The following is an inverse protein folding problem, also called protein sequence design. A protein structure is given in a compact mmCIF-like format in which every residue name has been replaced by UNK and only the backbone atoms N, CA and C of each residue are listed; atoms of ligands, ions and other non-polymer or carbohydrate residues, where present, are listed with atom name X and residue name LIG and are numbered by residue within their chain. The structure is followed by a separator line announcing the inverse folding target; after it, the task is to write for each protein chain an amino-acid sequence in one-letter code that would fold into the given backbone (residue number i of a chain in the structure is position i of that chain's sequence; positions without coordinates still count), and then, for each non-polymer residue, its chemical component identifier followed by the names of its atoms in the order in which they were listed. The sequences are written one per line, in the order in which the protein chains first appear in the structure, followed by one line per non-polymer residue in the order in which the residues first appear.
data_IF_095517382452
#
_entry.id   IF_095517382452
#
_cell.length_a   1.000
_cell.length_b   1.000
_cell.length_c   1.000
_cell.angle_alpha   90.00
_cell.angle_beta   90.00
_cell.angle_gamma   90.00
#
_symmetry.space_group_name_H-M   'P 1'
#
loop_
_entity.id
_entity.type
_entity.pdbx_description
1 polymer ?
#
# COMPACT_ATOMS: atom_id res chain seq x y z
N UNK A 1 -3.88 24.51 -24.23
CA UNK A 1 -4.89 25.75 -24.03
C UNK A 1 -4.27 26.31 -25.38
N UNK A 2 -5.22 26.69 -26.47
CA UNK A 2 -5.08 28.06 -27.24
C UNK A 2 -5.58 29.23 -26.88
N UNK A 3 -4.39 29.65 -27.49
CA UNK A 3 -4.33 31.64 -26.75
C UNK A 3 -4.47 32.57 -27.86
N UNK A 4 -5.13 33.67 -28.30
CA UNK A 4 -4.74 34.42 -29.20
C UNK A 4 -3.85 35.62 -28.87
N UNK A 5 -2.53 35.84 -29.35
CA UNK A 5 -1.72 36.87 -28.55
C UNK A 5 -2.51 38.22 -28.03
N UNK A 6 -3.43 38.84 -29.40
CA UNK A 6 -4.28 40.56 -28.66
C UNK A 6 -5.88 39.77 -28.46
N UNK A 7 -6.01 40.15 -27.35
CA UNK A 7 -6.89 39.26 -26.38
C UNK A 7 -8.22 40.51 -25.50
N UNK A 8 -9.18 41.17 -25.81
CA UNK A 8 -9.67 42.19 -25.14
C UNK A 8 -9.61 41.87 -23.54
N UNK A 9 -8.99 42.68 -22.48
CA UNK A 9 -8.65 43.31 -20.95
C UNK A 9 -7.54 42.21 -20.88
N UNK A 10 -6.51 41.30 -21.46
CA UNK A 10 -5.62 40.62 -21.00
C UNK A 10 -4.71 39.99 -22.50
N UNK A 11 -3.86 40.21 -22.75
CA UNK A 11 -3.33 40.11 -23.91
C UNK A 11 -2.44 38.33 -23.38
N UNK A 12 -2.03 37.53 -24.88
CA UNK A 12 -1.71 36.36 -24.38
C UNK A 12 -0.61 36.57 -23.43
N UNK A 13 0.45 37.41 -23.81
CA UNK A 13 1.53 37.13 -23.05
C UNK A 13 1.24 37.49 -21.46
N UNK A 14 0.33 38.16 -21.10
CA UNK A 14 0.07 38.29 -19.30
C UNK A 14 -0.76 36.97 -19.32
N UNK A 15 -1.16 36.51 -19.96
CA UNK A 15 -1.73 35.37 -19.91
C UNK A 15 -0.83 34.18 -19.39
N UNK A 16 0.06 34.01 -20.17
CA UNK A 16 0.93 32.90 -20.09
C UNK A 16 2.10 33.34 -19.08
N UNK A 17 2.38 34.38 -18.84
CA UNK A 17 2.83 34.75 -17.72
C UNK A 17 2.48 34.45 -15.83
N UNK A 18 1.08 34.45 -16.37
CA UNK A 18 0.45 34.33 -15.14
C UNK A 18 0.29 32.52 -14.79
N UNK A 19 0.21 31.95 -15.85
CA UNK A 19 0.33 30.85 -15.26
C UNK A 19 1.58 30.05 -15.21
N UNK A 20 2.57 30.60 -15.40
CA UNK A 20 3.97 29.97 -14.76
C UNK A 20 3.99 29.82 -12.85
N UNK A 21 3.09 30.55 -12.33
CA UNK A 21 2.33 30.63 -11.02
C UNK A 21 1.62 29.15 -11.21
N UNK A 22 1.13 28.57 -12.04
CA UNK A 22 0.29 27.51 -11.43
C UNK A 22 0.73 25.59 -11.24
N UNK A 23 0.70 25.23 -10.34
CA UNK A 23 1.44 23.94 -9.86
C UNK A 23 0.84 22.85 -10.95
N UNK A 24 -0.15 23.02 -11.80
CA UNK A 24 -0.17 21.98 -13.06
C UNK A 24 -0.14 23.22 -14.17
N UNK A 25 0.48 22.90 -15.14
CA UNK A 25 0.98 24.21 -16.58
C UNK A 25 0.54 23.47 -17.74
N UNK A 26 -0.81 23.41 -18.52
CA UNK A 26 -0.93 23.40 -19.39
C UNK A 26 -0.50 23.64 -20.86
N UNK A 27 -0.34 22.81 -21.52
CA UNK A 27 0.30 22.80 -22.58
C UNK A 27 -0.44 24.02 -23.65
N UNK A 28 0.54 25.21 -23.88
CA UNK A 28 0.12 26.47 -24.26
C UNK A 28 0.44 26.48 -25.52
N UNK A 29 -0.32 26.96 -26.63
CA UNK A 29 -0.24 27.39 -28.23
C UNK A 29 -0.57 28.16 -28.60
N UNK A 30 -0.23 29.40 -29.17
CA UNK A 30 -0.13 30.43 -29.55
C UNK A 30 -1.22 30.42 -31.23
N UNK A 31 -1.85 31.79 -31.08
CA UNK A 31 -2.30 31.87 -32.08
C UNK A 31 -2.19 33.20 -33.10
N UNK A 32 -1.15 33.71 -33.90
CA UNK A 32 -0.32 34.52 -34.13
C UNK A 32 -0.98 35.25 -35.61
N UNK A 33 -1.12 36.43 -35.81
CA UNK A 33 -1.09 36.71 -36.78
C UNK A 33 0.64 37.29 -37.82
N UNK A 34 0.72 37.50 -39.15
CA UNK A 34 1.61 38.24 -39.42
C UNK A 34 2.92 39.37 -38.66
N UNK A 35 2.15 40.77 -38.18
CA UNK A 35 2.57 41.40 -37.65
C UNK A 35 2.88 40.90 -36.12
N UNK A 36 2.82 39.52 -35.75
CA UNK A 36 2.45 39.53 -33.99
C UNK A 36 3.83 38.19 -34.32
N UNK A 37 4.52 38.07 -35.07
CA UNK A 37 5.95 37.02 -34.66
C UNK A 37 6.80 37.31 -34.11
N UNK A 38 7.34 38.80 -33.57
CA UNK A 38 8.05 39.17 -32.35
C UNK A 38 7.69 38.92 -31.25
N UNK A 39 6.15 38.70 -30.61
CA UNK A 39 5.63 38.46 -29.53
C UNK A 39 5.36 37.30 -29.23
N UNK A 40 5.17 36.17 -30.58
CA UNK A 40 5.07 34.55 -30.74
C UNK A 40 6.50 34.28 -30.47
N UNK A 41 7.56 34.80 -30.59
CA UNK A 41 9.21 34.43 -29.96
C UNK A 41 9.27 34.44 -28.48
N UNK A 42 8.87 35.99 -28.00
CA UNK A 42 8.85 36.20 -26.42
C UNK A 42 8.29 35.10 -25.62
N UNK A 43 7.00 34.87 -26.47
CA UNK A 43 5.91 33.69 -25.54
C UNK A 43 6.44 32.40 -25.41
N UNK A 44 7.45 32.35 -26.49
CA UNK A 44 7.89 30.50 -26.51
C UNK A 44 9.31 30.74 -25.44
N UNK A 45 9.92 31.47 -24.95
CA UNK A 45 10.73 31.65 -23.69
C UNK A 45 10.06 31.59 -22.50
N UNK A 46 8.88 31.98 -22.08
CA UNK A 46 7.83 31.81 -21.19
C UNK A 46 7.48 30.53 -21.18
N UNK A 47 8.00 29.34 -22.00
CA UNK A 47 7.29 27.92 -22.07
C UNK A 47 5.90 27.63 -23.27
N UNK A 48 6.04 28.69 -24.08
CA UNK A 48 4.70 28.28 -24.64
C UNK A 48 5.09 27.18 -25.64
N UNK A 49 4.60 26.24 -25.93
CA UNK A 49 5.15 25.43 -26.69
C UNK A 49 4.89 25.41 -28.42
N UNK A 50 3.92 25.81 -28.87
CA UNK A 50 4.16 26.49 -30.62
C UNK A 50 3.16 27.35 -30.46
N UNK A 51 3.75 28.05 -32.15
CA UNK A 51 2.78 28.74 -32.40
C UNK A 51 2.10 28.41 -33.62
N UNK A 52 0.40 28.52 -33.69
CA UNK A 52 -0.11 28.65 -35.31
C UNK A 52 -0.50 30.27 -35.59
N UNK A 53 -0.09 30.12 -37.41
CA UNK A 53 -0.36 31.53 -37.83
C UNK A 53 -1.36 31.50 -38.71
N UNK A 54 -1.93 33.01 -38.90
CA UNK A 54 -3.64 32.65 -38.88
C UNK A 54 -3.30 32.96 -40.67
N UNK A 55 -4.02 32.56 -41.49
CA UNK A 55 -5.28 31.93 -41.18
C UNK A 55 -5.38 30.66 -41.03
N UNK A 56 -5.82 29.94 -39.93
CA UNK A 56 -6.16 28.59 -39.49
C UNK A 56 -6.55 27.29 -40.10
N UNK A 57 -5.31 26.61 -40.46
CA UNK A 57 -5.24 25.54 -41.13
C UNK A 57 -5.71 24.08 -40.40
N UNK A 58 -7.06 23.55 -40.88
CA UNK A 58 -8.03 22.41 -40.37
C UNK A 58 -6.55 21.39 -39.95
N UNK A 59 -5.63 20.95 -41.17
CA UNK A 59 -4.85 19.78 -41.44
C UNK A 59 -3.75 20.15 -40.21
N UNK A 60 -3.22 21.62 -40.18
CA UNK A 60 -2.58 22.26 -39.38
C UNK A 60 -2.23 21.82 -37.73
N UNK A 61 -3.81 22.28 -37.65
CA UNK A 61 -4.23 21.99 -36.25
C UNK A 61 -4.34 20.30 -35.79
N UNK A 62 -4.90 19.83 -36.59
CA UNK A 62 -4.97 18.00 -36.29
C UNK A 62 -3.30 17.63 -36.16
N UNK A 63 -2.38 17.97 -37.59
CA UNK A 63 -1.13 17.19 -37.63
C UNK A 63 -0.68 17.50 -35.74
N UNK A 64 -0.86 18.84 -35.11
CA UNK A 64 0.25 19.43 -34.00
C UNK A 64 -0.84 19.06 -32.72
N UNK A 65 -2.45 18.34 -32.73
CA UNK A 65 -2.79 17.72 -31.80
C UNK A 65 -2.46 16.21 -32.04
N UNK A 66 -2.28 15.75 -33.09
CA UNK A 66 -2.33 14.21 -33.00
C UNK A 66 -0.02 14.03 -32.50
N UNK A 67 0.51 15.05 -32.68
CA UNK A 67 1.91 15.11 -32.31
C UNK A 67 1.55 15.37 -30.91
N UNK A 68 0.93 16.46 -30.32
CA UNK A 68 0.99 16.49 -28.88
C UNK A 68 0.39 15.28 -27.90
N UNK A 69 -0.52 14.75 -28.68
CA UNK A 69 -0.91 13.47 -27.99
C UNK A 69 0.02 11.97 -28.00
N UNK A 70 0.71 11.64 -29.42
CA UNK A 70 1.97 11.15 -29.03
C UNK A 70 2.50 11.67 -27.73
N UNK A 71 3.30 12.41 -27.73
CA UNK A 71 4.17 13.28 -26.88
C UNK A 71 3.87 12.79 -25.38
N UNK A 72 2.68 13.17 -25.02
CA UNK A 72 2.09 13.32 -23.98
C UNK A 72 1.90 11.70 -23.33
N UNK A 73 1.62 10.67 -24.40
CA UNK A 73 1.30 9.20 -24.45
C UNK A 73 2.97 8.48 -23.87
N UNK A 74 3.45 9.07 -24.74
CA UNK A 74 5.12 8.72 -24.74
C UNK A 74 5.72 8.83 -23.17
N UNK A 75 5.23 10.13 -22.81
CA UNK A 75 5.23 10.96 -21.32
C UNK A 75 4.85 9.84 -20.05
N UNK A 76 3.79 9.86 -20.39
CA UNK A 76 2.73 9.09 -19.22
C UNK A 76 3.09 7.57 -19.31
N UNK A 77 3.66 7.13 -20.60
CA UNK A 77 4.19 5.71 -20.52
C UNK A 77 5.66 5.49 -19.09
N UNK A 78 6.03 6.66 -20.06
CA UNK A 78 7.92 6.29 -19.35
C UNK A 78 7.55 6.75 -17.63
N UNK A 79 6.29 7.56 -17.45
CA UNK A 79 6.02 8.12 -16.01
C UNK A 79 5.22 6.86 -15.03
N UNK A 80 4.94 6.19 -15.83
CA UNK A 80 3.51 4.71 -15.32
C UNK A 80 5.19 3.67 -14.95
N UNK A 81 6.23 3.37 -15.80
CA UNK A 81 7.33 2.73 -16.23
C UNK A 81 8.19 2.67 -14.88
N UNK A 82 8.13 4.22 -14.05
CA UNK A 82 9.16 4.34 -13.48
C UNK A 82 8.62 4.18 -12.40
N UNK A 83 7.50 4.55 -11.93
CA UNK A 83 6.15 4.43 -10.68
C UNK A 83 6.19 3.08 -10.69
N UNK A 84 6.18 2.02 -11.14
CA UNK A 84 5.67 0.74 -11.37
C UNK A 84 7.42 -0.13 -11.12
N UNK A 85 8.47 0.94 -11.61
CA UNK A 85 10.07 0.47 -11.22
C UNK A 85 10.08 0.72 -9.50
N UNK A 86 9.36 1.62 -9.25
CA UNK A 86 9.61 2.77 -7.71
C UNK A 86 9.24 1.29 -6.54
N UNK A 87 7.66 0.91 -7.07
CA UNK A 87 7.18 0.35 -6.21
C UNK A 87 7.38 -0.92 -6.09
N UNK A 88 8.05 -1.48 -7.03
CA UNK A 88 8.54 -2.87 -7.12
C UNK A 88 10.09 -3.04 -6.31
N UNK A 89 10.63 -1.98 -6.15
CA UNK A 89 11.95 -1.79 -5.50
C UNK A 89 11.70 -1.63 -4.35
N UNK A 90 10.46 -0.22 -3.62
CA UNK A 90 10.29 -0.57 -2.39
C UNK A 90 9.94 -1.42 -1.89
N UNK A 91 9.28 -2.63 -2.41
CA UNK A 91 8.19 -3.79 -1.95
C UNK A 91 9.55 -4.37 -1.90
N UNK A 92 10.64 -4.64 -2.77
CA UNK A 92 11.65 -5.67 -2.43
C UNK A 92 12.57 -5.21 -1.43
N UNK A 93 13.05 -4.18 -1.04
CA UNK A 93 13.74 -3.73 0.18
C UNK A 93 12.63 -4.20 1.68
N UNK A 94 11.47 -3.60 1.49
CA UNK A 94 10.67 -4.12 2.94
C UNK A 94 10.72 -5.55 2.53
N UNK A 95 10.16 -6.56 1.81
CA UNK A 95 10.25 -8.00 2.22
C UNK A 95 11.61 -8.88 2.37
N UNK A 96 12.74 -7.87 2.06
CA UNK A 96 14.15 -8.40 1.96
C UNK A 96 15.09 -7.33 3.23
N UNK A 97 14.68 -7.10 4.10
CA UNK A 97 15.20 -6.08 4.81
C UNK A 97 16.73 -6.38 6.00
N UNK A 98 16.30 -7.75 5.72
CA UNK A 98 17.35 -8.37 6.41
C UNK A 98 19.01 -8.00 5.27
N UNK A 99 18.71 -8.24 4.28
CA UNK A 99 19.53 -8.02 3.39
C UNK A 99 19.66 -6.57 2.79
N UNK A 100 19.10 -5.78 3.04
CA UNK A 100 19.01 -4.33 2.51
C UNK A 100 20.21 -3.49 2.76
N UNK A 101 21.06 -2.92 1.72
CA UNK A 101 21.93 -2.27 2.85
C UNK A 101 21.50 -0.71 2.79
N UNK A 102 21.79 -0.33 3.61
CA UNK A 102 21.41 1.64 4.46
C UNK A 102 21.20 2.83 3.10
N UNK A 103 22.46 2.24 2.12
CA UNK A 103 22.46 3.35 0.96
C UNK A 103 21.34 3.31 -0.40
N UNK A 104 21.11 1.90 -0.23
CA UNK A 104 19.33 1.60 -0.92
C UNK A 104 18.08 2.18 -0.29
N UNK A 105 18.48 2.19 0.97
CA UNK A 105 17.13 3.09 1.52
C UNK A 105 17.30 4.64 1.38
N UNK A 106 18.26 5.26 1.96
CA UNK A 106 18.77 6.45 1.16
C UNK A 106 18.89 6.85 -0.16
N UNK A 107 19.07 5.78 -1.15
CA UNK A 107 18.45 6.58 -2.87
C UNK A 107 16.85 6.48 -2.60
N UNK A 108 16.39 6.37 -1.89
CA UNK A 108 15.00 5.64 -2.38
C UNK A 108 14.22 6.95 -0.98
N UNK A 109 14.78 7.59 -0.31
CA UNK A 109 13.77 8.23 0.87
C UNK A 109 13.32 9.60 -0.23
N UNK A 110 14.19 10.49 -1.30
CA UNK A 110 13.47 11.70 -1.55
C UNK A 110 12.37 10.91 -2.74
N UNK A 111 12.53 9.73 -2.86
CA UNK A 111 10.82 9.33 -3.82
C UNK A 111 10.22 8.67 -2.77
N UNK A 112 10.28 8.50 -1.70
CA UNK A 112 9.08 8.07 -0.83
C UNK A 112 8.58 9.44 -0.30
N UNK A 113 9.45 9.99 0.24
CA UNK A 113 8.94 11.46 0.50
C UNK A 113 8.54 12.19 0.13
N UNK A 114 8.46 12.10 -1.63
CA UNK A 114 7.43 12.96 -2.33
C UNK A 114 5.95 12.56 -2.10
N UNK A 115 5.72 11.07 -1.77
CA UNK A 115 4.54 10.68 -1.56
C UNK A 115 3.81 10.67 -0.12
N UNK A 116 4.44 10.74 0.86
CA UNK A 116 4.27 10.95 2.26
C UNK A 116 4.76 11.98 2.94
N UNK A 117 5.32 13.01 2.54
CA UNK A 117 6.01 14.31 3.00
C UNK A 117 7.23 14.14 3.80
N UNK A 118 7.73 15.40 4.67
CA UNK A 118 8.39 14.97 5.49
C UNK A 118 8.34 14.42 6.80
N UNK A 119 7.16 14.62 7.07
CA UNK A 119 6.45 14.08 8.83
C UNK A 119 6.55 12.85 9.13
N UNK A 120 6.27 12.73 10.15
CA UNK A 120 6.07 10.83 11.08
C UNK A 120 4.67 10.29 9.48
N UNK A 121 4.94 8.75 9.34
CA UNK A 121 3.68 7.94 8.69
C UNK A 121 3.75 6.59 9.66
N UNK A 122 2.45 6.29 9.46
CA UNK A 122 2.56 4.67 9.50
C UNK A 122 1.95 3.67 8.73
N UNK A 123 2.38 2.47 8.46
CA UNK A 123 1.89 1.36 7.64
C UNK A 123 0.54 1.21 7.90
N UNK A 124 -0.54 0.79 7.01
CA UNK A 124 -1.85 0.11 7.58
C UNK A 124 -1.86 -1.23 6.59
N UNK A 125 -2.30 -2.21 6.57
CA UNK A 125 -1.85 -3.20 5.95
C UNK A 125 -3.50 -4.18 6.33
N UNK A 126 -4.39 -4.19 4.82
CA UNK A 126 -5.57 -4.51 4.87
C UNK A 126 -5.49 -5.98 4.04
N UNK A 127 -6.71 -7.03 4.26
CA UNK A 127 -7.19 -7.66 2.77
C UNK A 127 -7.40 -6.88 1.25
N UNK A 128 -7.09 -8.07 0.19
CA UNK A 128 -7.00 -7.07 -1.01
C UNK A 128 -8.63 -6.80 -1.22
N UNK A 129 -9.68 -7.79 -0.80
CA UNK A 129 -10.90 -7.56 -1.29
C UNK A 129 -11.31 -5.31 -0.70
N UNK A 130 -11.01 -5.12 0.51
CA UNK A 130 -10.89 -3.87 1.09
C UNK A 130 -10.25 -2.56 0.74
N UNK A 131 -8.93 -2.98 -0.36
CA UNK A 131 -7.69 -2.35 -0.86
C UNK A 131 -8.67 -1.16 -1.82
N UNK A 132 -9.38 -1.49 -2.68
CA UNK A 132 -9.79 -0.36 -3.80
C UNK A 132 -10.45 0.84 -2.74
N UNK A 133 -11.37 1.08 -1.72
CA UNK A 133 -11.65 1.83 -0.64
C UNK A 133 -11.23 2.89 -0.57
N UNK A 134 -9.52 2.64 -0.43
CA UNK A 134 -8.48 3.64 0.06
C UNK A 134 -7.64 4.31 -1.30
N UNK A 135 -7.89 3.45 -2.27
CA UNK A 135 -7.56 3.93 -3.59
C UNK A 135 -7.20 6.00 -3.68
N UNK A 136 -7.90 6.67 -3.11
CA UNK A 136 -8.12 7.95 -2.89
C UNK A 136 -7.47 8.76 -1.88
N UNK A 137 -6.59 7.43 -1.66
CA UNK A 137 -5.80 8.33 -0.39
C UNK A 137 -4.22 8.87 -0.57
N UNK A 138 -3.99 9.77 -0.03
CA UNK A 138 -2.00 10.33 -0.18
C UNK A 138 -1.52 9.73 0.45
N UNK A 139 -0.46 9.13 -0.10
CA UNK A 139 0.82 8.15 0.51
C UNK A 139 1.25 6.80 -1.03
N UNK A 140 1.27 6.17 -0.85
CA UNK A 140 2.15 4.76 -1.10
C UNK A 140 1.26 3.75 -0.84
N UNK A 141 0.86 2.94 -2.13
CA UNK A 141 -0.16 1.66 -1.96
C UNK A 141 0.59 1.03 -2.96
N UNK A 142 0.40 -0.72 -1.91
CA UNK A 142 1.51 -2.09 -2.60
C UNK A 142 0.45 -3.10 -2.53
N UNK A 143 0.30 -3.67 -3.58
CA UNK A 143 -0.87 -4.80 -3.73
C UNK A 143 0.41 -5.95 -3.28
N UNK A 144 -0.68 -6.67 -3.35
CA UNK A 144 -0.19 -8.08 -3.43
C UNK A 144 1.06 -8.53 -1.92
N UNK A 145 0.79 -7.08 -1.15
CA UNK A 145 1.96 -7.92 -0.13
C UNK A 145 1.20 -8.66 1.14
N UNK A 146 1.63 -9.83 1.46
CA UNK A 146 1.16 -10.80 2.12
C UNK A 146 -0.61 -11.06 1.84
N UNK A 147 -0.64 -11.49 0.93
CA UNK A 147 -1.90 -11.24 0.02
C UNK A 147 -2.76 -10.22 0.15
N UNK A 148 -2.26 -8.95 0.82
CA UNK A 148 -3.54 -8.17 1.36
C UNK A 148 -2.87 -6.89 0.13
N UNK A 149 -3.20 -5.33 1.08
CA UNK A 149 -2.86 -4.71 0.43
C UNK A 149 -2.26 -3.81 1.40
N UNK A 150 -1.09 -2.88 1.49
CA UNK A 150 -0.33 -2.04 2.52
C UNK A 150 -0.27 -0.35 1.98
N UNK A 151 -0.42 0.15 2.56
CA UNK A 151 -0.89 1.81 2.46
C UNK A 151 0.55 2.04 3.78
N UNK A 152 1.10 2.87 2.89
CA UNK A 152 2.11 4.14 3.37
C UNK A 152 2.22 4.95 3.43
N UNK A 153 1.13 5.65 4.75
CA UNK A 153 0.61 6.41 4.42
C UNK A 153 1.08 8.08 5.58
N UNK A 154 1.25 9.56 5.34
CA UNK A 154 1.29 10.60 6.25
C UNK A 154 0.50 10.21 7.52
N UNK A 155 0.66 10.49 8.67
CA UNK A 155 0.24 10.19 10.30
C UNK A 155 -1.38 10.88 9.78
N UNK A 156 -1.54 12.11 9.61
CA UNK A 156 -2.86 12.36 9.45
C UNK A 156 -3.78 12.00 8.42
N UNK A 157 -3.47 11.10 7.62
CA UNK A 157 -4.33 10.56 6.90
C UNK A 157 -4.55 8.99 7.40
N UNK A 158 -3.47 8.25 8.12
CA UNK A 158 -3.66 6.98 8.82
C UNK A 158 -4.08 7.36 9.77
N UNK A 159 -4.68 8.46 10.29
CA UNK A 159 -5.54 8.46 11.74
C UNK A 159 -6.85 8.95 11.11
N UNK A 160 -6.99 9.75 9.81
CA UNK A 160 -8.47 9.27 9.24
C UNK A 160 -9.12 8.53 9.21
N UNK A 161 -8.34 7.79 8.24
CA UNK A 161 -8.81 6.06 7.94
C UNK A 161 -9.08 5.34 8.84
N UNK A 162 -8.32 5.21 9.98
CA UNK A 162 -8.56 4.54 11.41
C UNK A 162 -9.77 5.27 12.19
N UNK A 163 -10.25 6.70 11.61
CA UNK A 163 -11.58 6.47 12.75
C UNK A 163 -12.57 5.90 11.42
N UNK A 164 -12.85 5.55 10.37
CA UNK A 164 -13.67 4.96 9.22
C UNK A 164 -14.11 3.87 9.71
N UNK A 165 -14.34 2.93 11.18
CA UNK A 165 -14.62 2.31 11.26
C UNK A 165 -15.23 1.32 10.54
N UNK A 166 -15.39 0.80 9.88
CA UNK A 166 -15.96 -0.76 9.17
C UNK A 166 -16.12 -2.16 9.83
N UNK A 167 -16.40 -2.87 9.67
CA UNK A 167 -16.97 -4.01 10.60
C UNK A 167 -16.66 -5.38 9.82
N UNK A 168 -16.32 -4.86 8.45
CA UNK A 168 -15.95 -5.75 7.30
C UNK A 168 -14.36 -5.60 6.80
N UNK A 169 -13.71 -4.66 7.87
CA UNK A 169 -12.48 -5.26 7.56
C UNK A 169 -11.61 -5.68 8.92
N UNK A 170 -10.31 -6.27 8.41
CA UNK A 170 -9.40 -6.41 9.59
C UNK A 170 -8.00 -5.21 8.61
N UNK A 171 -7.76 -4.19 9.52
CA UNK A 171 -7.07 -3.24 9.21
C UNK A 171 -5.76 -3.29 10.54
N UNK A 172 -4.54 -3.50 10.30
CA UNK A 172 -3.67 -3.35 11.76
C UNK A 172 -3.09 -2.64 10.88
N UNK A 173 -2.40 -1.58 11.63
CA UNK A 173 -1.68 -0.40 12.14
C UNK A 173 -0.47 -0.66 12.60
N UNK A 174 0.82 0.03 11.85
CA UNK A 174 1.81 0.00 12.64
C UNK A 174 1.63 0.81 13.64
N UNK A 175 2.71 1.23 13.94
CA UNK A 175 3.77 2.35 14.86
C UNK A 175 3.33 3.78 14.22
N UNK A 176 3.36 5.33 14.80
CA UNK A 176 4.09 6.06 13.98
C UNK A 176 5.66 5.92 14.28
N UNK A 177 5.86 6.47 12.94
CA UNK A 177 7.62 6.36 12.56
C UNK A 177 7.74 7.82 11.80
N UNK A 178 9.41 7.59 12.20
CA UNK A 178 9.67 8.53 11.15
C UNK A 178 10.82 9.08 10.34
N UNK A 179 11.66 7.60 10.29
CA UNK A 179 12.78 7.32 9.46
C UNK A 179 12.22 6.69 8.56
N UNK A 180 12.72 6.79 7.38
CA UNK A 180 12.53 5.66 6.40
C UNK A 180 12.67 4.74 6.20
N UNK A 181 14.33 4.63 7.11
CA UNK A 181 15.44 3.36 7.25
C UNK A 181 13.94 2.50 7.95
N UNK A 182 12.60 3.12 9.52
CA UNK A 182 11.85 2.42 10.07
C UNK A 182 10.99 1.30 9.20
N UNK A 183 11.12 1.42 7.85
CA UNK A 183 9.52 0.87 7.21
C UNK A 183 9.78 -0.60 6.97
N UNK A 184 10.41 -1.57 7.21
CA UNK A 184 10.76 -2.80 7.67
C UNK A 184 9.98 -3.05 9.32
N UNK A 185 10.36 -2.23 9.81
CA UNK A 185 9.94 -2.50 11.53
C UNK A 185 8.46 -1.99 11.38
N UNK A 186 7.82 -0.97 10.74
CA UNK A 186 6.54 -0.28 10.84
C UNK A 186 5.78 -1.32 9.81
N UNK A 187 6.64 -2.25 9.06
CA UNK A 187 5.55 -3.05 7.89
C UNK A 187 5.32 -4.39 8.78
N UNK A 188 6.22 -5.09 9.71
CA UNK A 188 6.35 -5.68 10.79
C UNK A 188 5.14 -5.84 11.84
N UNK A 189 5.38 -4.51 12.33
CA UNK A 189 4.43 -3.86 13.14
C UNK A 189 2.72 -3.78 12.89
N UNK A 190 2.95 -3.62 11.70
CA UNK A 190 1.47 -3.92 10.72
C UNK A 190 0.92 -5.19 10.71
N UNK A 191 1.55 -5.97 9.96
CA UNK A 191 1.48 -7.30 9.88
C UNK A 191 1.15 -8.18 11.06
N UNK A 192 1.71 -7.65 12.52
CA UNK A 192 1.27 -8.58 13.87
C UNK A 192 -0.17 -7.88 13.73
N UNK A 193 -0.39 -6.80 14.17
CA UNK A 193 -1.92 -5.70 14.16
C UNK A 193 -2.76 -6.01 13.08
N UNK A 194 -2.41 -6.37 12.03
CA UNK A 194 -3.74 -7.39 11.33
C UNK A 194 -4.23 -8.72 11.34
N UNK A 195 -3.21 -9.46 11.85
CA UNK A 195 -3.41 -10.79 12.44
C UNK A 195 -3.75 -10.92 13.54
N UNK A 196 -4.05 -9.93 14.77
CA UNK A 196 -4.79 -9.56 15.72
C UNK A 196 -6.23 -9.32 15.64
N UNK A 197 -6.38 -8.08 14.58
CA UNK A 197 -7.53 -7.54 14.15
C UNK A 197 -8.17 -8.92 14.00
N UNK A 198 -7.72 -9.89 12.99
CA UNK A 198 -8.60 -10.83 12.08
C UNK A 198 -9.05 -12.04 13.90
N UNK A 199 -7.47 -12.26 14.65
CA UNK A 199 -7.85 -13.12 15.30
C UNK A 199 -8.96 -13.07 16.73
N UNK A 200 -8.72 -11.20 17.00
CA UNK A 200 -9.77 -11.17 18.04
C UNK A 200 -11.46 -10.50 17.13
N UNK A 201 -10.89 -10.03 16.02
CA UNK A 201 -12.63 -10.02 15.05
C UNK A 201 -12.64 -8.15 15.56
N UNK A 202 -11.81 -7.62 15.30
CA UNK A 202 -12.05 -6.67 15.48
C UNK A 202 -10.97 -5.72 14.01
N UNK A 203 -11.90 -4.59 13.71
CA UNK A 203 -12.18 -3.97 12.30
C UNK A 203 -10.90 -3.27 11.92
N UNK A 204 -10.23 -2.60 13.45
CA UNK A 204 -9.11 -2.13 13.56
C UNK A 204 -8.27 -2.35 14.39
N UNK A 205 -6.74 -2.84 14.13
CA UNK A 205 -6.08 -2.96 15.28
C UNK A 205 -5.30 -2.50 15.27
N UNK A 206 -4.49 -1.61 16.64
CA UNK A 206 -3.25 -0.93 16.46
C UNK A 206 -2.26 -1.92 17.02
N UNK A 207 -0.86 -1.71 16.82
CA UNK A 207 0.24 -2.75 17.53
C UNK A 207 0.33 -2.32 18.62
N UNK A 208 0.40 -2.61 19.50
CA UNK A 208 0.88 -2.67 21.15
C UNK A 208 1.96 -3.69 21.04
N UNK A 209 3.19 -3.21 21.55
CA UNK A 209 4.37 -4.15 21.78
C UNK A 209 4.20 -5.25 22.69
N UNK A 210 3.44 -4.68 24.32
CA UNK A 210 2.78 -5.23 24.91
C UNK A 210 2.00 -6.95 24.65
N UNK A 211 1.17 -6.82 23.81
CA UNK A 211 0.48 -7.98 22.96
C UNK A 211 1.01 -8.66 22.88
N UNK A 212 2.17 -8.72 22.20
CA UNK A 212 3.40 -9.77 21.39
C UNK A 212 4.16 -10.27 22.13
N UNK A 213 4.33 -10.24 23.09
CA UNK A 213 5.36 -10.66 24.39
C UNK A 213 5.00 -11.79 24.43
N UNK A 214 5.70 -12.97 24.49
CA UNK A 214 5.46 -14.62 24.90
C UNK A 214 5.21 -14.69 25.88
N UNK A 215 4.31 -15.66 26.51
CA UNK A 215 3.65 -16.01 27.44
C UNK A 215 3.98 -17.25 27.72
N UNK A 216 4.72 -17.61 28.78
CA UNK A 216 5.17 -18.86 28.78
C UNK A 216 4.07 -20.09 29.33
N UNK A 217 2.98 -19.62 29.84
CA UNK A 217 2.16 -20.29 30.15
C UNK A 217 1.54 -21.24 28.57
N UNK A 218 1.85 -20.52 27.62
CA UNK A 218 1.36 -21.35 26.25
C UNK A 218 2.11 -22.53 26.46
N UNK A 219 3.53 -22.55 26.50
CA UNK A 219 4.36 -23.79 25.95
C UNK A 219 4.01 -24.55 27.24
N UNK A 220 3.69 -24.47 28.62
CA UNK A 220 2.57 -25.64 29.49
C UNK A 220 1.38 -26.09 28.50
N UNK A 221 0.72 -25.02 28.14
CA UNK A 221 -0.37 -25.51 27.82
C UNK A 221 -0.21 -26.68 27.15
N UNK A 222 1.03 -26.25 25.87
CA UNK A 222 0.85 -27.07 24.44
C UNK A 222 1.50 -28.50 25.23
N UNK A 223 2.18 -28.66 25.98
CA UNK A 223 3.00 -29.61 26.77
C UNK A 223 1.70 -30.71 27.36
N UNK A 224 0.56 -30.18 27.71
CA UNK A 224 -0.83 -30.97 28.72
C UNK A 224 -1.55 -31.36 27.69
N UNK A 225 -1.28 -30.53 26.63
CA UNK A 225 -2.16 -30.63 25.74
C UNK A 225 -1.65 -32.11 24.92
N UNK A 226 -0.89 -32.02 24.19
CA UNK A 226 0.22 -33.09 23.74
C UNK A 226 -0.09 -34.79 24.55
N UNK A 227 0.16 -34.24 25.79
CA UNK A 227 0.31 -35.53 26.79
C UNK A 227 -1.09 -36.13 26.86
N UNK A 228 -2.15 -35.42 27.24
CA UNK A 228 -3.72 -35.92 26.51
C UNK A 228 -4.28 -36.36 25.22
N UNK A 229 -3.53 -35.85 24.53
CA UNK A 229 -4.59 -36.26 22.84
C UNK A 229 -4.24 -37.89 22.65
N UNK A 230 -3.42 -38.83 23.26
CA UNK A 230 -3.12 -40.22 22.97
C UNK A 230 -5.08 -40.97 24.05
N UNK A 231 -4.95 -39.84 25.15
CA UNK A 231 -6.01 -40.58 26.22
C UNK A 231 -7.38 -39.93 25.82
N UNK A 232 -7.88 -38.98 24.99
CA UNK A 232 -8.94 -38.61 24.75
C UNK A 232 -9.50 -38.93 23.61
N UNK A 233 -11.46 -38.71 23.29
CA UNK A 233 -11.60 -38.65 22.48
C UNK A 233 -11.52 -37.33 21.10
N UNK A 234 -11.32 -38.12 19.70
CA UNK A 234 -11.16 -36.66 19.00
C UNK A 234 -12.06 -35.63 18.94
N UNK A 235 -13.43 -35.68 19.15
CA UNK A 235 -14.31 -34.57 20.05
C UNK A 235 -14.02 -33.83 20.87
N UNK A 236 -13.41 -34.38 21.89
CA UNK A 236 -13.01 -33.73 23.51
C UNK A 236 -11.82 -32.73 22.57
N UNK A 237 -10.83 -33.56 22.09
CA UNK A 237 -9.74 -32.82 21.72
C UNK A 237 -9.83 -31.31 20.99
N UNK A 238 -11.17 -31.83 19.58
CA UNK A 238 -10.82 -30.39 19.10
C UNK A 238 -11.61 -29.78 19.90
N UNK A 239 -12.55 -29.67 20.54
CA UNK A 239 -13.27 -29.03 21.79
C UNK A 239 -12.28 -28.28 22.54
N UNK A 240 -11.22 -29.19 23.22
CA UNK A 240 -10.63 -28.44 23.92
C UNK A 240 -9.69 -27.38 23.15
N UNK A 241 -9.12 -28.13 21.83
CA UNK A 241 -8.55 -26.94 21.27
C UNK A 241 -8.70 -25.50 21.28
N UNK A 242 -11.02 -25.70 20.45
CA UNK A 242 -11.42 -24.38 20.13
C UNK A 242 -11.39 -23.71 21.47
N UNK A 243 -11.54 -24.12 22.75
CA UNK A 243 -11.60 -23.47 23.63
C UNK A 243 -10.65 -22.49 24.00
N UNK A 244 -9.34 -23.58 24.18
CA UNK A 244 -8.21 -22.57 24.20
C UNK A 244 -7.74 -21.54 23.64
N UNK A 245 -8.19 -21.96 22.07
CA UNK A 245 -7.81 -20.54 20.86
C UNK A 245 -8.93 -18.99 21.17
N UNK A 246 -9.94 -19.58 21.84
CA UNK A 246 -10.92 -18.60 22.29
C UNK A 246 -9.71 -18.01 23.25
N UNK A 247 -9.82 -18.49 23.96
CA UNK A 247 -9.05 -18.09 25.45
C UNK A 247 -7.50 -17.31 24.67
N UNK A 248 -7.12 -17.70 24.42
CA UNK A 248 -5.47 -17.19 23.94
C UNK A 248 -5.98 -15.99 22.79
N UNK A 249 -6.92 -16.21 22.05
CA UNK A 249 -7.63 -14.93 21.32
C UNK A 249 -7.32 -13.45 22.45
N UNK A 250 -8.51 -13.85 23.23
CA UNK A 250 -8.80 -13.13 23.92
C UNK A 250 -7.66 -12.34 25.04
N UNK A 251 -7.12 -13.43 25.47
CA UNK A 251 -5.82 -12.57 26.31
C UNK A 251 -4.79 -11.87 25.39
N UNK A 252 -4.55 -11.68 24.29
CA UNK A 252 -4.05 -11.11 23.39
C UNK A 252 -2.47 -11.99 23.26
N UNK A 253 -3.05 -13.34 22.91
CA UNK A 253 -1.63 -13.85 22.64
C UNK A 253 -0.88 -13.67 21.52
N UNK A 254 0.28 -13.38 20.95
CA UNK A 254 0.99 -13.30 20.36
C UNK A 254 0.52 -14.11 19.21
N UNK A 255 0.32 -13.39 17.73
CA UNK A 255 -0.63 -14.56 16.52
C UNK A 255 0.75 -15.21 16.24
N UNK A 256 1.88 -15.28 16.15
CA UNK A 256 3.52 -16.17 16.04
C UNK A 256 2.67 -17.67 17.21
N UNK A 257 2.85 -17.11 18.16
CA UNK A 257 2.68 -17.91 19.39
C UNK A 257 1.94 -19.08 19.16
N UNK A 258 0.16 -18.24 18.74
CA UNK A 258 -0.50 -19.42 18.43
C UNK A 258 -0.71 -20.33 17.17
N UNK A 259 -0.09 -19.68 16.15
CA UNK A 259 0.59 -20.09 15.05
C UNK A 259 1.49 -21.63 14.81
N UNK A 260 2.55 -21.11 16.02
CA UNK A 260 3.51 -22.41 16.56
C UNK A 260 2.86 -23.35 17.03
N UNK A 261 2.39 -23.39 18.26
CA UNK A 261 1.10 -23.71 19.83
C UNK A 261 0.49 -24.72 18.51
N UNK A 262 -0.21 -24.62 17.84
CA UNK A 262 -1.34 -24.61 16.55
C UNK A 262 -0.73 -25.86 15.78
N UNK A 263 0.37 -25.37 14.88
CA UNK A 263 1.13 -26.07 13.81
C UNK A 263 1.83 -27.59 14.59
N UNK A 264 2.44 -26.99 16.02
CA UNK A 264 2.61 -28.54 16.89
C UNK A 264 1.77 -29.48 17.08
N UNK A 265 0.58 -28.85 17.79
CA UNK A 265 -0.55 -29.83 17.96
C UNK A 265 -0.94 -30.09 16.94
N UNK A 266 -1.39 -29.76 15.85
CA UNK A 266 -1.64 -30.47 14.12
C UNK A 266 -0.51 -31.71 14.16
N UNK A 267 0.54 -31.36 14.01
CA UNK A 267 1.88 -32.22 14.26
C UNK A 267 1.89 -33.22 14.80
N UNK A 268 1.73 -33.62 16.23
CA UNK A 268 1.26 -34.47 17.05
C UNK A 268 0.25 -35.60 16.77
N UNK A 269 -1.33 -34.51 16.35
CA UNK A 269 -2.71 -35.21 15.77
C UNK A 269 -1.84 -35.95 15.12
N UNK A 270 -1.90 -35.71 14.06
CA UNK A 270 -1.33 -35.85 12.67
C UNK A 270 -0.52 -37.22 12.91
N UNK A 271 0.56 -37.45 13.64
CA UNK A 271 1.04 -38.55 14.04
C UNK A 271 0.30 -39.60 14.54
N UNK A 272 -0.28 -39.51 15.72
CA UNK A 272 -1.05 -40.05 16.41
C UNK A 272 -2.22 -40.19 15.87
N UNK A 273 -3.01 -39.82 15.02
CA UNK A 273 -3.92 -40.58 14.26
C UNK A 273 -3.92 -41.42 12.47
N UNK A 274 -2.37 -41.00 12.72
CA UNK A 274 -1.95 -41.99 11.07
C UNK A 274 -1.93 -43.18 11.57
N UNK A 275 -3.56 -43.71 11.43
CA UNK A 275 -3.54 -45.04 11.46
C UNK A 275 -3.76 -45.42 9.74
N UNK A 276 -3.37 -46.46 9.43
CA UNK A 276 -2.72 -47.12 8.05
C UNK A 276 -4.42 -47.09 6.69
N UNK A 277 -5.37 -47.00 7.83
CA UNK A 277 -6.64 -47.21 6.39
C UNK A 277 -7.86 -46.35 6.43
N UNK A 278 -7.74 -44.91 7.17
CA UNK A 278 -8.56 -44.04 6.69
C UNK A 278 -7.71 -42.88 6.18
N UNK A 279 -7.66 -42.18 5.00
CA UNK A 279 -7.08 -41.01 4.88
C UNK A 279 -8.41 -40.10 4.28
N UNK A 280 -8.94 -39.92 5.75
CA UNK A 280 -9.64 -38.60 6.03
C UNK A 280 -8.49 -37.45 6.31
N UNK A 281 -8.40 -36.88 5.32
CA UNK A 281 -7.36 -35.71 5.08
C UNK A 281 -7.49 -34.26 6.29
N UNK A 282 -6.62 -34.93 7.28
CA UNK A 282 -7.01 -33.82 8.53
C UNK A 282 -6.85 -32.26 7.35
N UNK A 283 -8.32 -31.23 8.23
CA UNK A 283 -8.49 -30.00 7.46
C UNK A 283 -6.96 -29.65 7.87
N UNK A 284 -6.16 -29.06 6.86
CA UNK A 284 -4.96 -27.93 6.98
C UNK A 284 -5.12 -27.17 7.82
N UNK A 285 -4.36 -26.66 8.99
CA UNK A 285 -4.49 -25.13 9.69
C UNK A 285 -4.62 -24.53 8.48
N UNK A 286 -6.12 -23.29 8.90
CA UNK A 286 -6.25 -22.68 7.90
C UNK A 286 -4.82 -21.43 8.19
N UNK A 287 -4.46 -21.81 6.64
CA UNK A 287 -3.25 -21.03 6.49
C UNK A 287 -4.10 -19.38 5.99
N UNK A 288 -3.75 -18.51 6.85
CA UNK A 288 -4.14 -17.30 7.34
C UNK A 288 -3.90 -16.55 5.67
N UNK A 289 -3.44 -17.50 4.91
CA UNK A 289 -3.39 -16.43 3.50
C UNK A 289 -4.84 -17.63 2.56
N UNK A 290 -5.93 -18.43 3.19
CA UNK A 290 -6.38 -19.34 2.14
C UNK A 290 -7.88 -18.70 2.87
N UNK A 291 -7.71 -17.83 4.07
CA UNK A 291 -9.25 -17.06 4.47
C UNK A 291 -10.01 -15.99 3.59
N UNK A 292 -10.24 -16.63 2.25
CA UNK A 292 -11.25 -15.19 1.58
C UNK A 292 -12.69 -15.74 2.28
N UNK A 293 -12.94 -15.21 3.16
CA UNK A 293 -14.24 -15.36 3.97
C UNK A 293 -14.54 -13.41 3.81
#
# INVERSE_FOLDING_TARGET
MFTDIRMPKMDGLTLVNKMEELSQKPVVIVLSGYDEFSYAVEMMKHGVRDYILKPIKRETIEQLLENLERELSETRETEEEEERCFLNQLRYLMMNAEMAEEKEWMDMESRIRRHIGNDSFRILLTSKANGERFSKCSGILLEGVEGGVLYLLPEPEAERIMKEKDERFCLGVGKEHRSVMEIPEAYQEALLAREMAFIQKNPVEEYQKKCFEEKPELAQFQEKFILQVPTDRADTVLRKMRNWYFEAAHQRVSPYQLLTVTEAICKELDLFYRMPEKQEKCPRPLQYRDADL
#
